data_IF_381678090168
#
_entry.id   IF_381678090168
#
_cell.length_a   1.000
_cell.length_b   1.000
_cell.length_c   1.000
_cell.angle_alpha   90.00
_cell.angle_beta   90.00
_cell.angle_gamma   90.00
#
_symmetry.space_group_name_H-M   'P 1'
#
loop_
_entity.id
_entity.type
_entity.pdbx_description
1 polymer ?
#
# COMPACT_ATOMS: atom_id res chain seq x y z
N UNK A 1 11.89 -33.58 -39.38
CA UNK A 1 10.94 -33.45 -40.76
C UNK A 1 9.97 -34.28 -39.45
N UNK A 2 8.94 -33.77 -40.49
CA UNK A 2 7.03 -34.63 -40.56
C UNK A 2 6.38 -34.45 -39.07
N UNK A 3 6.08 -32.92 -39.06
CA UNK A 3 4.55 -32.39 -38.76
C UNK A 3 3.32 -33.66 -39.00
N UNK A 4 2.20 -34.63 -38.40
CA UNK A 4 1.07 -34.57 -39.03
C UNK A 4 -0.06 -34.02 -38.30
N UNK A 5 -0.67 -33.84 -39.70
CA UNK A 5 -1.93 -33.43 -39.90
C UNK A 5 -3.07 -34.27 -39.46
N UNK A 6 -4.14 -34.09 -38.77
CA UNK A 6 -5.60 -33.80 -38.67
C UNK A 6 -5.95 -34.51 -39.39
N UNK A 7 -7.11 -35.61 -38.72
CA UNK A 7 -8.26 -35.82 -39.20
C UNK A 7 -9.33 -35.35 -38.30
N UNK A 8 -10.38 -34.70 -39.19
CA UNK A 8 -12.03 -34.50 -39.12
C UNK A 8 -12.84 -35.66 -39.41
N UNK A 9 -14.02 -35.48 -38.37
CA UNK A 9 -15.20 -36.07 -38.92
C UNK A 9 -16.30 -36.11 -37.62
N UNK A 10 -16.92 -34.92 -37.38
CA UNK A 10 -18.04 -34.53 -37.94
C UNK A 10 -19.20 -35.86 -37.46
N UNK A 11 -20.18 -34.83 -36.10
CA UNK A 11 -21.70 -35.38 -36.23
C UNK A 11 -21.93 -37.05 -34.94
N UNK A 12 -22.55 -36.41 -34.05
CA UNK A 12 -23.69 -36.77 -33.60
C UNK A 12 -24.64 -36.25 -32.66
N UNK A 13 -26.07 -34.88 -33.05
CA UNK A 13 -26.84 -34.21 -32.64
C UNK A 13 -27.30 -35.34 -31.51
N UNK A 14 -27.28 -34.85 -30.29
CA UNK A 14 -28.16 -35.43 -28.97
C UNK A 14 -28.88 -33.98 -28.50
N UNK A 15 -29.64 -33.51 -29.25
CA UNK A 15 -30.75 -33.06 -28.75
C UNK A 15 -31.43 -33.59 -27.43
N UNK A 16 -31.19 -32.54 -26.09
CA UNK A 16 -32.04 -33.39 -25.09
C UNK A 16 -32.24 -31.19 -24.00
N UNK A 17 -33.51 -30.74 -24.49
CA UNK A 17 -33.83 -30.36 -23.45
C UNK A 17 -33.49 -29.37 -22.41
N UNK A 18 -33.00 -27.94 -22.49
CA UNK A 18 -34.03 -26.98 -21.34
C UNK A 18 -34.21 -27.78 -19.71
N UNK A 19 -33.31 -27.58 -19.50
CA UNK A 19 -33.97 -26.81 -17.62
C UNK A 19 -33.07 -25.79 -17.54
N UNK A 20 -33.69 -24.25 -18.10
CA UNK A 20 -33.36 -22.87 -17.63
C UNK A 20 -33.13 -22.81 -16.37
N UNK A 21 -31.99 -22.99 -15.32
CA UNK A 21 -31.42 -22.55 -14.03
C UNK A 21 -31.87 -20.87 -13.97
N UNK A 22 -33.16 -20.36 -13.89
CA UNK A 22 -33.54 -18.93 -13.11
C UNK A 22 -32.47 -18.46 -12.04
N UNK A 23 -31.16 -18.47 -11.98
CA UNK A 23 -30.65 -17.48 -11.32
C UNK A 23 -31.35 -16.50 -11.01
N UNK A 24 -31.82 -16.44 -9.66
CA UNK A 24 -32.16 -15.71 -9.41
C UNK A 24 -31.06 -14.68 -8.75
N UNK A 25 -31.34 -12.99 -9.90
CA UNK A 25 -30.36 -12.33 -9.52
C UNK A 25 -30.11 -11.95 -8.20
N UNK A 26 -28.78 -12.29 -7.70
CA UNK A 26 -28.05 -12.61 -6.39
C UNK A 26 -28.06 -10.63 -6.11
N UNK A 27 -28.81 -10.01 -6.06
CA UNK A 27 -28.25 -8.25 -5.61
C UNK A 27 -26.95 -8.28 -4.89
N UNK A 28 -25.94 -8.29 -5.49
CA UNK A 28 -24.29 -8.35 -5.06
C UNK A 28 -24.76 -6.84 -4.34
N UNK A 29 -24.88 -6.78 -3.38
CA UNK A 29 -25.05 -5.47 -2.24
C UNK A 29 -23.49 -5.16 -2.70
N UNK A 30 -23.07 -4.19 -3.63
CA UNK A 30 -22.37 -3.52 -3.74
C UNK A 30 -22.04 -2.86 -2.12
N UNK A 31 -21.63 -3.80 -1.57
CA UNK A 31 -21.05 -3.12 -0.10
C UNK A 31 -19.85 -1.88 -0.88
N UNK A 32 -20.16 -0.89 -1.01
CA UNK A 32 -19.31 0.76 -1.33
C UNK A 32 -18.16 -0.04 0.17
N UNK A 33 -16.95 -0.44 0.08
CA UNK A 33 -16.02 -0.60 0.80
C UNK A 33 -15.98 1.22 0.97
N UNK A 34 -16.15 1.39 2.78
CA UNK A 34 -16.17 2.89 3.11
C UNK A 34 -14.67 2.83 2.84
N UNK A 35 -13.66 3.55 2.25
CA UNK A 35 -12.27 3.33 2.35
C UNK A 35 -12.13 4.75 3.13
N UNK A 36 -11.98 4.32 4.45
CA UNK A 36 -11.77 4.99 6.06
C UNK A 36 -10.31 4.78 5.64
N UNK A 37 -10.08 6.44 4.50
CA UNK A 37 -8.61 7.42 5.03
C UNK A 37 -8.67 7.51 6.04
N UNK A 38 -8.09 6.91 7.11
CA UNK A 38 -7.69 7.28 8.64
C UNK A 38 -6.22 8.57 7.98
N UNK A 39 -6.48 10.25 8.01
CA UNK A 39 -5.64 10.69 7.77
C UNK A 39 -4.58 10.50 9.16
N UNK A 40 -3.58 10.30 8.45
CA UNK A 40 -2.30 10.51 9.41
C UNK A 40 -1.91 12.11 10.22
N UNK A 41 -2.05 12.11 11.73
CA UNK A 41 -2.01 13.01 12.59
C UNK A 41 -0.75 13.46 12.85
N UNK A 42 -0.58 14.73 13.26
CA UNK A 42 0.35 15.37 13.99
C UNK A 42 1.03 14.98 14.93
N UNK A 43 1.12 14.42 16.00
CA UNK A 43 0.84 13.71 17.18
C UNK A 43 1.72 12.17 16.71
N UNK A 44 0.89 11.35 15.40
CA UNK A 44 1.26 10.14 15.39
C UNK A 44 2.83 10.36 15.05
N UNK A 45 2.89 11.37 13.85
CA UNK A 45 3.96 11.82 13.17
C UNK A 45 5.48 11.90 14.13
N UNK A 46 4.80 12.85 15.49
CA UNK A 46 5.81 13.35 16.49
C UNK A 46 6.53 12.50 17.24
N UNK A 47 5.25 10.92 17.44
CA UNK A 47 6.01 9.63 18.29
C UNK A 47 6.39 9.02 17.43
N UNK A 48 6.12 8.76 16.05
CA UNK A 48 7.36 8.17 14.98
C UNK A 48 8.53 8.78 14.99
N UNK A 49 8.90 9.95 14.91
CA UNK A 49 10.18 10.88 14.58
C UNK A 49 10.58 10.63 16.01
N UNK A 50 10.07 10.50 17.02
CA UNK A 50 11.19 10.48 18.20
C UNK A 50 11.43 9.12 18.56
N UNK A 51 11.02 8.01 17.93
CA UNK A 51 11.37 6.74 18.06
C UNK A 51 12.16 6.30 16.71
N UNK A 52 12.33 6.61 16.03
CA UNK A 52 13.13 7.03 15.00
C UNK A 52 14.67 7.23 15.34
N UNK A 53 14.64 8.94 15.69
CA UNK A 53 15.69 9.69 16.46
C UNK A 53 16.50 8.91 17.79
N UNK A 54 15.74 8.33 18.40
CA UNK A 54 16.04 7.40 19.64
C UNK A 54 16.67 5.89 18.70
N UNK A 55 16.33 5.02 17.97
CA UNK A 55 17.01 4.07 17.04
C UNK A 55 18.05 4.39 16.65
N UNK A 56 18.31 5.93 15.72
CA UNK A 56 19.69 6.35 15.50
C UNK A 56 20.70 6.53 16.28
N UNK A 57 20.00 7.30 17.95
CA UNK A 57 21.07 7.25 18.76
C UNK A 57 21.96 5.83 19.23
N UNK A 58 20.78 4.98 19.45
CA UNK A 58 20.69 3.96 19.48
C UNK A 58 22.18 3.09 18.57
N UNK A 59 21.91 3.46 17.23
CA UNK A 59 22.69 2.39 16.41
C UNK A 59 23.99 3.09 15.85
N UNK A 60 24.07 4.77 15.84
CA UNK A 60 25.07 5.72 15.59
C UNK A 60 25.72 5.97 16.65
N UNK A 61 24.85 6.11 17.66
CA UNK A 61 25.16 6.88 18.95
C UNK A 61 25.55 8.56 18.75
N UNK A 62 24.91 8.75 19.92
CA UNK A 62 23.92 10.64 19.59
C UNK A 62 25.44 11.12 19.74
N UNK A 63 25.21 12.21 18.45
CA UNK A 63 26.54 13.00 18.64
C UNK A 63 27.51 12.80 17.86
N UNK A 64 27.49 11.75 17.22
CA UNK A 64 28.45 11.48 15.82
C UNK A 64 28.11 11.55 14.69
N UNK A 65 28.78 11.92 13.53
CA UNK A 65 28.58 12.20 12.33
C UNK A 65 27.67 11.19 11.62
N UNK A 66 27.81 10.17 11.74
CA UNK A 66 26.91 9.15 11.26
C UNK A 66 25.38 9.25 11.76
N UNK A 67 25.08 9.70 13.32
CA UNK A 67 23.98 9.94 13.77
C UNK A 67 23.32 11.22 12.89
N UNK A 68 24.25 12.48 12.76
CA UNK A 68 23.58 13.60 12.42
C UNK A 68 23.35 13.23 10.78
N UNK A 69 24.21 12.58 9.96
CA UNK A 69 24.02 12.08 8.73
C UNK A 69 22.31 11.24 8.59
N UNK A 70 22.13 10.47 9.20
CA UNK A 70 21.02 9.57 9.56
C UNK A 70 19.63 10.46 9.72
N UNK A 71 20.01 11.72 10.59
CA UNK A 71 18.55 12.53 11.03
C UNK A 71 18.35 13.48 10.00
N UNK A 72 19.35 14.41 9.21
CA UNK A 72 19.13 15.03 8.09
C UNK A 72 18.50 14.45 7.16
N UNK A 73 19.45 13.05 6.27
CA UNK A 73 18.54 11.97 5.58
C UNK A 73 16.94 11.66 6.10
N UNK A 74 16.47 11.73 7.01
CA UNK A 74 15.15 11.28 7.80
C UNK A 74 14.67 12.73 7.42
N UNK A 75 15.02 13.93 7.84
CA UNK A 75 14.53 15.35 7.97
C UNK A 75 14.18 15.33 6.14
N UNK A 76 15.22 15.21 5.63
CA UNK A 76 14.58 15.25 3.77
C UNK A 76 13.89 14.76 3.46
N UNK A 77 14.18 13.52 3.72
CA UNK A 77 12.90 12.56 3.18
C UNK A 77 11.46 12.97 3.34
N UNK A 78 11.23 13.36 4.46
CA UNK A 78 10.21 14.09 5.62
C UNK A 78 9.61 15.26 4.79
N UNK A 79 10.60 15.95 5.00
CA UNK A 79 10.48 17.01 4.09
C UNK A 79 9.75 16.92 2.75
N UNK A 80 10.23 16.38 1.69
CA UNK A 80 9.74 15.57 0.72
C UNK A 80 8.14 15.21 0.69
N UNK A 81 8.08 14.63 1.42
CA UNK A 81 6.91 13.90 2.11
C UNK A 81 5.67 14.33 2.24
N UNK A 82 6.32 15.35 3.41
CA UNK A 82 5.31 16.77 3.17
C UNK A 82 4.82 17.85 2.21
N UNK A 83 5.73 17.56 1.58
CA UNK A 83 4.90 18.53 0.11
C UNK A 83 4.40 17.66 -0.83
N UNK A 84 4.37 16.45 -1.11
CA UNK A 84 3.69 15.46 -2.30
C UNK A 84 2.89 13.91 -1.73
N UNK A 85 2.36 14.28 -0.49
CA UNK A 85 2.05 13.39 0.13
C UNK A 85 0.51 14.27 0.76
N UNK A 86 -0.30 13.49 0.62
CA UNK A 86 -1.84 13.69 0.92
C UNK A 86 -2.02 13.72 3.00
N UNK A 87 -1.01 13.64 3.33
CA UNK A 87 -0.89 13.80 4.88
C UNK A 87 0.01 14.58 5.13
N UNK A 88 0.57 15.87 5.01
CA UNK A 88 1.73 17.01 5.25
C UNK A 88 1.41 17.28 6.61
N UNK A 89 0.75 17.09 7.74
CA UNK A 89 0.59 17.16 8.55
C UNK A 89 1.32 16.31 9.69
N UNK A 90 1.55 15.06 9.50
CA UNK A 90 1.91 13.99 9.58
C UNK A 90 3.28 13.75 9.62
N UNK A 91 4.12 14.13 8.23
CA UNK A 91 5.30 14.33 8.38
C UNK A 91 5.95 15.70 8.24
N UNK A 92 5.15 16.80 9.09
CA UNK A 92 5.34 17.81 9.47
C UNK A 92 6.10 17.51 11.58
N UNK A 93 4.60 16.76 11.94
CA UNK A 93 4.77 15.91 13.04
C UNK A 93 6.38 15.32 13.30
N UNK A 94 6.39 14.36 12.29
CA UNK A 94 7.52 13.81 12.49
C UNK A 94 8.74 14.24 12.04
N UNK A 95 9.31 15.51 11.51
CA UNK A 95 9.92 16.20 11.57
C UNK A 95 10.49 16.87 12.98
N UNK A 96 9.40 17.14 13.91
CA UNK A 96 9.74 17.93 14.68
C UNK A 96 10.34 16.58 15.80
N UNK A 97 9.40 15.72 15.62
CA UNK A 97 9.42 14.18 16.90
C UNK A 97 11.11 13.94 16.78
N UNK A 98 11.81 13.99 15.53
CA UNK A 98 13.22 13.91 15.29
C UNK A 98 14.08 14.63 16.12
N UNK A 99 13.76 16.37 16.00
CA UNK A 99 14.57 17.04 16.77
C UNK A 99 14.14 17.05 18.09
N UNK A 100 12.89 16.47 19.50
CA UNK A 100 12.81 16.57 20.03
C UNK A 100 13.91 16.08 21.09
#
# INVERSE_FOLDING_TARGET
MKSIFRVLAASTLLLSTTQAVQGAPHTVATQQAATFSFALTYEQGMADGADEEAYYASVYGRGTQEYQDAIDAAIDRAAYNARHSEEPIYWRGYVNGLQY
#
